data_IF_572177964151
#
_entry.id   IF_572177964151
#
_cell.length_a   1.000
_cell.length_b   1.000
_cell.length_c   1.000
_cell.angle_alpha   90.00
_cell.angle_beta   90.00
_cell.angle_gamma   90.00
#
_symmetry.space_group_name_H-M   'P 1'
#
loop_
_entity.id
_entity.type
_entity.pdbx_description
1 polymer ?
#
# COMPACT_ATOMS: atom_id res chain seq x y z
N UNK A 1 30.80 -8.26 9.19
CA UNK A 1 31.09 -7.15 9.16
C UNK A 1 30.64 -6.45 9.79
N UNK A 2 31.12 -5.20 10.81
CA UNK A 2 30.44 -4.18 11.45
C UNK A 2 30.20 -3.07 10.32
N UNK A 3 28.99 -2.73 10.48
CA UNK A 3 28.77 -1.15 9.48
C UNK A 3 29.64 -0.32 9.98
N UNK A 4 30.15 0.85 9.76
CA UNK A 4 30.57 2.18 9.71
C UNK A 4 29.87 3.03 10.33
N UNK A 5 30.12 3.53 11.48
CA UNK A 5 29.74 4.36 12.24
C UNK A 5 28.81 5.85 11.47
N UNK A 6 27.81 5.87 11.89
CA UNK A 6 26.83 6.73 11.21
C UNK A 6 27.47 8.27 11.54
N UNK A 7 28.42 9.17 10.32
CA UNK A 7 28.34 10.56 10.54
C UNK A 7 27.02 11.40 10.68
N UNK A 8 27.39 11.99 11.43
CA UNK A 8 26.09 12.41 12.13
C UNK A 8 25.37 14.08 11.45
N UNK A 9 25.65 13.14 9.95
CA UNK A 9 25.22 14.70 9.26
C UNK A 9 24.41 14.00 8.04
N UNK A 10 23.88 12.15 7.61
CA UNK A 10 23.81 11.91 6.55
C UNK A 10 22.18 11.67 7.17
N UNK A 11 21.48 12.07 6.35
CA UNK A 11 20.06 11.92 6.27
C UNK A 11 19.64 10.40 5.99
N UNK A 12 18.56 9.72 6.80
CA UNK A 12 18.25 8.32 6.18
C UNK A 12 18.20 8.26 4.73
N UNK A 13 18.59 7.20 3.84
CA UNK A 13 18.03 6.86 2.77
C UNK A 13 17.21 6.16 2.95
N UNK A 14 15.94 6.54 2.41
CA UNK A 14 14.90 5.86 1.62
C UNK A 14 14.48 5.49 0.36
N UNK A 15 14.18 4.39 -0.06
CA UNK A 15 13.14 3.68 -1.24
C UNK A 15 11.70 3.64 -1.35
N UNK A 16 11.08 3.85 -1.60
CA UNK A 16 9.80 3.72 -1.97
C UNK A 16 9.24 3.05 -3.15
N UNK A 17 8.81 2.10 -3.05
CA UNK A 17 8.94 1.14 -4.05
C UNK A 17 7.35 0.88 -4.46
N UNK A 18 6.96 0.99 -5.69
CA UNK A 18 5.34 1.10 -6.14
C UNK A 18 5.40 0.72 -7.25
N UNK A 19 3.73 0.81 -7.79
CA UNK A 19 3.75 0.81 -9.19
C UNK A 19 2.18 1.61 -9.09
N UNK A 20 1.51 2.00 -10.48
CA UNK A 20 0.45 2.88 -10.77
C UNK A 20 0.04 3.87 -9.64
N UNK A 21 -1.19 3.93 -9.35
CA UNK A 21 -1.27 5.12 -8.19
C UNK A 21 -0.87 5.54 -7.10
N UNK A 22 -0.24 4.19 -6.29
CA UNK A 22 0.70 4.07 -5.20
C UNK A 22 1.53 4.77 -5.25
N UNK A 23 2.32 4.79 -6.52
CA UNK A 23 3.92 5.90 -6.83
C UNK A 23 3.47 7.31 -6.94
N UNK A 24 2.36 7.78 -8.16
CA UNK A 24 1.80 8.76 -7.45
C UNK A 24 1.92 9.37 -6.15
N UNK A 25 1.16 8.70 -5.48
CA UNK A 25 0.88 9.21 -3.85
C UNK A 25 2.00 9.28 -3.41
N UNK A 26 3.34 8.47 -3.75
CA UNK A 26 4.39 8.44 -3.03
C UNK A 26 5.31 9.38 -3.42
N UNK A 27 5.39 9.86 -4.51
CA UNK A 27 6.01 11.25 -5.12
C UNK A 27 5.12 12.33 -4.34
N UNK A 28 3.81 12.43 -4.50
CA UNK A 28 3.38 13.87 -3.49
C UNK A 28 3.74 13.74 -2.51
N UNK A 29 3.81 12.84 -1.85
CA UNK A 29 4.05 13.07 0.12
C UNK A 29 5.34 12.53 0.05
N UNK A 30 6.54 12.04 -0.77
CA UNK A 30 8.00 12.82 -0.29
C UNK A 30 8.28 13.71 -0.44
N UNK A 31 7.81 14.80 -0.92
CA UNK A 31 8.18 15.96 -1.06
C UNK A 31 8.18 17.16 0.49
N UNK A 32 7.33 16.05 0.81
CA UNK A 32 6.86 16.54 2.72
C UNK A 32 8.16 16.28 3.20
N UNK A 33 9.31 15.47 2.93
CA UNK A 33 9.73 14.89 3.84
C UNK A 33 11.38 15.06 3.09
N UNK A 34 11.48 15.11 1.88
CA UNK A 34 13.12 15.93 1.30
C UNK A 34 13.92 16.52 2.15
N UNK A 35 13.27 17.28 3.26
CA UNK A 35 14.53 18.11 4.00
C UNK A 35 15.38 16.92 5.42
N UNK A 36 14.45 15.80 5.57
CA UNK A 36 14.50 14.61 6.17
C UNK A 36 14.66 13.59 5.76
N UNK A 37 15.07 12.83 4.54
CA UNK A 37 15.66 11.62 4.26
C UNK A 37 16.20 12.10 2.73
N UNK A 38 17.11 11.05 2.12
CA UNK A 38 17.22 10.84 0.46
C UNK A 38 16.19 10.34 -0.02
N UNK A 39 15.05 10.33 -0.87
CA UNK A 39 14.00 9.57 -1.03
C UNK A 39 14.57 9.05 -2.43
N UNK A 40 13.98 7.76 -3.24
CA UNK A 40 14.49 7.57 -4.04
C UNK A 40 13.28 6.61 -4.42
N UNK A 41 12.16 6.94 -5.51
CA UNK A 41 11.51 6.18 -6.02
C UNK A 41 11.93 5.09 -6.81
N UNK A 42 11.21 4.22 -6.91
CA UNK A 42 11.89 2.66 -7.63
C UNK A 42 10.08 2.45 -8.18
N UNK A 43 9.69 2.65 -9.61
CA UNK A 43 8.44 2.11 -10.60
C UNK A 43 8.41 0.52 -10.48
N UNK A 44 8.97 -0.57 -9.53
CA UNK A 44 8.77 -1.42 -9.95
C UNK A 44 8.12 -2.16 -9.22
N UNK A 45 7.51 -3.61 -9.89
CA UNK A 45 6.79 -4.61 -9.17
C UNK A 45 7.65 -5.83 -8.82
N UNK A 46 7.19 -7.13 -7.55
CA UNK A 46 7.67 -8.38 -7.43
C UNK A 46 9.00 -8.43 -7.65
N UNK A 47 9.24 -9.82 -8.47
CA UNK A 47 11.02 -10.12 -9.27
C UNK A 47 11.83 -8.86 -9.92
N UNK A 48 11.18 -7.93 -10.45
CA UNK A 48 11.59 -6.76 -11.27
C UNK A 48 12.06 -6.00 -9.91
N UNK A 49 11.24 -5.56 -9.25
CA UNK A 49 11.67 -4.72 -7.90
C UNK A 49 13.24 -5.39 -7.00
N UNK A 50 12.96 -6.64 -6.73
CA UNK A 50 13.85 -7.09 -5.85
C UNK A 50 15.27 -7.63 -6.79
N UNK A 51 15.45 -7.82 -8.02
CA UNK A 51 16.25 -7.72 -8.96
C UNK A 51 16.91 -6.50 -9.02
N UNK A 52 16.46 -5.39 -9.16
CA UNK A 52 16.88 -3.79 -9.45
C UNK A 52 17.29 -3.81 -8.02
N UNK A 53 16.82 -4.00 -7.10
CA UNK A 53 17.17 -2.85 -5.32
C UNK A 53 17.88 -4.34 -5.22
N UNK A 54 18.46 -5.65 -5.56
CA UNK A 54 19.55 -6.24 -4.92
C UNK A 54 21.00 -5.60 -5.68
N UNK A 55 20.74 -5.50 -7.00
CA UNK A 55 22.10 -4.59 -8.19
C UNK A 55 22.25 -3.26 -7.41
N UNK A 56 21.27 -2.70 -6.76
CA UNK A 56 21.22 -0.98 -6.53
C UNK A 56 22.22 -1.07 -4.64
N UNK A 57 21.74 -2.04 -4.23
CA UNK A 57 22.32 -2.41 -2.59
C UNK A 57 23.93 -2.83 -2.87
N UNK A 58 24.23 -3.01 -3.97
CA UNK A 58 25.83 -3.55 -4.41
C UNK A 58 26.58 -2.23 -4.04
N UNK A 59 25.96 -1.05 -4.33
CA UNK A 59 26.98 0.16 -4.37
C UNK A 59 26.42 1.26 -3.52
N UNK A 60 24.99 0.94 -3.09
CA UNK A 60 24.40 2.37 -2.28
C UNK A 60 23.70 1.72 -0.98
N UNK A 61 23.70 3.01 -0.34
CA UNK A 61 23.12 2.71 1.14
C UNK A 61 21.27 2.95 1.02
N UNK A 62 20.81 1.78 1.93
CA UNK A 62 19.30 2.03 2.11
C UNK A 62 19.38 1.87 3.27
N UNK A 63 18.42 2.43 3.89
CA UNK A 63 17.88 2.50 5.61
C UNK A 63 16.35 1.69 5.81
N UNK A 64 15.34 2.12 4.34
CA UNK A 64 14.75 1.98 4.93
C UNK A 64 14.12 1.22 3.62
N UNK A 65 13.09 0.60 2.96
CA UNK A 65 12.27 0.72 2.04
C UNK A 65 10.88 0.95 2.60
N UNK A 66 9.67 1.73 2.23
CA UNK A 66 8.30 1.51 2.09
C UNK A 66 7.48 1.30 0.66
N UNK A 67 7.30 0.44 1.03
CA UNK A 67 6.02 -0.29 0.35
C UNK A 67 4.71 -0.60 0.91
N UNK A 68 3.79 -1.24 -0.09
CA UNK A 68 2.64 -1.44 0.05
C UNK A 68 2.14 -2.99 -0.27
N UNK A 69 0.95 -3.38 0.48
CA UNK A 69 0.21 -4.75 -0.18
C UNK A 69 0.87 -5.79 -0.66
N UNK A 70 0.76 -6.49 -1.65
CA UNK A 70 0.95 -7.86 -2.10
C UNK A 70 2.57 -7.69 -2.48
N UNK A 71 3.16 -6.57 -3.31
CA UNK A 71 4.41 -6.16 -3.73
C UNK A 71 5.11 -6.16 -2.36
N UNK A 72 4.82 -5.24 -1.41
CA UNK A 72 5.23 -4.98 -0.14
C UNK A 72 5.36 -6.18 0.96
N UNK A 73 4.82 -6.90 0.65
CA UNK A 73 4.57 -8.71 1.30
C UNK A 73 5.83 -8.94 0.60
N UNK A 74 6.08 -9.07 -0.84
CA UNK A 74 7.12 -9.97 -1.76
C UNK A 74 8.50 -9.54 -1.40
N UNK A 75 8.51 -7.81 -0.97
CA UNK A 75 9.87 -7.60 -1.17
C UNK A 75 10.33 -7.38 0.14
N UNK A 76 9.44 -7.67 1.42
CA UNK A 76 10.04 -7.60 2.79
C UNK A 76 10.30 -9.52 2.74
N UNK A 77 9.94 -10.44 2.46
CA UNK A 77 10.38 -11.65 2.39
C UNK A 77 11.43 -12.06 1.56
N UNK A 78 11.90 -11.05 1.07
CA UNK A 78 13.35 -11.63 -0.28
C UNK A 78 15.03 -10.48 0.25
N UNK A 79 14.14 -9.32 0.59
CA UNK A 79 15.15 -8.59 1.05
C UNK A 79 15.98 -8.53 2.52
N UNK A 80 17.13 -8.07 3.04
CA UNK A 80 17.46 -7.60 4.40
C UNK A 80 17.02 -6.64 4.51
N UNK A 81 17.25 -5.39 4.21
CA UNK A 81 16.48 -4.19 4.04
C UNK A 81 15.54 -3.94 4.58
N UNK A 82 14.62 -3.34 5.93
CA UNK A 82 13.75 -3.02 6.40
C UNK A 82 12.99 -2.54 5.17
N UNK A 83 11.70 -3.38 5.85
CA UNK A 83 10.94 -3.21 4.43
C UNK A 83 9.45 -3.04 5.66
N UNK A 84 9.32 -1.50 5.39
CA UNK A 84 7.86 -0.92 6.07
C UNK A 84 6.66 -0.85 5.24
N UNK A 85 5.94 -1.82 5.66
CA UNK A 85 4.47 -2.23 4.80
C UNK A 85 3.54 -1.88 5.62
N UNK A 86 2.77 -0.18 4.52
CA UNK A 86 2.12 0.23 4.70
C UNK A 86 0.59 -0.56 4.49
N UNK A 87 0.16 -0.68 5.92
CA UNK A 87 -1.50 -0.87 5.59
C UNK A 87 -2.38 -0.27 5.60
N UNK A 88 -3.41 -0.46 5.23
CA UNK A 88 -4.72 0.35 5.03
C UNK A 88 -5.54 0.37 6.00
N UNK A 89 -5.82 1.25 6.87
CA UNK A 89 -6.93 1.46 8.26
C UNK A 89 -8.19 0.86 7.58
N UNK A 90 -9.27 0.67 8.50
CA UNK A 90 -10.57 0.73 8.69
C UNK A 90 -11.08 2.14 8.60
N UNK A 91 -10.34 3.20 8.85
CA UNK A 91 -10.35 4.72 8.63
C UNK A 91 -10.14 5.07 7.56
N UNK A 92 -9.19 4.80 6.79
CA UNK A 92 -9.15 4.87 5.04
C UNK A 92 -10.07 4.69 4.57
N UNK A 93 -10.53 3.25 4.64
CA UNK A 93 -11.08 2.93 3.93
C UNK A 93 -12.93 3.68 4.10
N UNK A 94 -13.12 3.75 5.14
CA UNK A 94 -14.47 4.81 5.84
C UNK A 94 -14.12 6.20 4.95
N UNK A 95 -12.89 6.82 5.24
CA UNK A 95 -12.65 7.80 4.49
C UNK A 95 -12.81 8.08 2.94
N UNK A 96 -12.33 6.82 2.58
CA UNK A 96 -12.65 6.74 0.61
C UNK A 96 -13.88 6.65 0.39
N UNK A 97 -14.62 5.86 0.68
CA UNK A 97 -15.67 5.56 0.94
C UNK A 97 -16.82 6.95 1.23
N UNK A 98 -16.80 7.85 1.95
CA UNK A 98 -17.23 9.24 2.01
C UNK A 98 -16.57 10.19 0.91
N UNK A 99 -15.83 10.28 0.23
CA UNK A 99 -15.03 10.57 -0.49
C UNK A 99 -15.87 10.92 -1.77
N UNK A 100 -15.88 9.04 -1.97
CA UNK A 100 -16.80 8.66 -3.09
C UNK A 100 -17.83 9.12 -3.55
N UNK A 101 -18.59 9.30 -1.92
CA UNK A 101 -20.03 9.62 -1.82
C UNK A 101 -20.72 8.28 -2.40
N UNK A 102 -20.33 6.80 -1.43
CA UNK A 102 -20.39 5.68 -2.01
C UNK A 102 -21.05 4.89 -0.53
N UNK A 103 -20.97 5.81 0.88
CA UNK A 103 -21.63 4.57 1.99
C UNK A 103 -22.87 4.05 1.88
N UNK A 104 -23.66 4.43 0.97
CA UNK A 104 -25.35 3.87 1.19
C UNK A 104 -24.90 2.97 -0.05
N UNK A 105 -24.16 2.80 -0.95
CA UNK A 105 -23.90 1.68 -1.98
C UNK A 105 -23.54 0.33 -1.57
N UNK A 106 -23.59 -1.15 -2.15
CA UNK A 106 -23.29 -2.24 -2.46
C UNK A 106 -21.91 -1.69 -2.50
N UNK A 107 -21.15 -2.35 -2.01
CA UNK A 107 -19.61 -2.04 -1.20
C UNK A 107 -18.97 -3.38 -1.22
N UNK A 108 -17.54 -3.79 -1.99
CA UNK A 108 -16.90 -4.61 -1.95
C UNK A 108 -15.54 -4.12 -1.20
N UNK A 109 -14.70 -4.83 -0.31
CA UNK A 109 -13.44 -4.64 -0.32
C UNK A 109 -12.56 -5.67 0.14
N UNK A 110 -11.46 -5.44 -1.10
CA UNK A 110 -10.80 -6.48 -1.37
C UNK A 110 -9.40 -5.86 -0.97
N UNK A 111 -8.90 -6.44 0.02
CA UNK A 111 -6.78 -6.68 0.55
C UNK A 111 -6.17 -7.96 0.20
N UNK A 112 -5.51 -7.74 0.52
CA UNK A 112 -3.70 -8.50 0.13
C UNK A 112 -3.90 -9.54 1.87
N UNK A 113 -3.90 -10.75 1.38
CA UNK A 113 -4.10 -11.96 2.63
C UNK A 113 -4.71 -11.96 4.02
N UNK A 114 -5.39 -10.72 4.21
CA UNK A 114 -6.35 -10.62 5.44
C UNK A 114 -7.51 -9.59 5.31
N UNK A 115 -8.55 -9.35 5.46
CA UNK A 115 -9.63 -8.37 5.75
C UNK A 115 -9.03 -7.41 7.17
N UNK A 116 -10.02 -6.28 6.74
CA UNK A 116 -9.73 -5.67 8.17
C UNK A 116 -10.76 -5.26 8.91
N UNK A 117 -10.01 -6.04 10.26
CA UNK A 117 -11.55 -6.48 10.96
C UNK A 117 -12.11 -5.37 12.16
N UNK A 118 -11.14 -4.05 11.91
CA UNK A 118 -12.17 -3.13 12.33
C UNK A 118 -13.29 -2.33 11.49
N UNK A 119 -13.43 -2.71 9.90
CA UNK A 119 -14.90 -2.96 9.57
C UNK A 119 -15.72 -3.16 9.81
N UNK A 120 -15.36 -4.76 10.34
CA UNK A 120 -16.47 -5.47 10.82
C UNK A 120 -17.36 -4.89 11.98
N UNK A 121 -16.54 -4.02 12.81
CA UNK A 121 -17.74 -3.13 13.47
C UNK A 121 -17.89 -2.00 13.69
N UNK A 122 -17.85 -1.56 12.27
CA UNK A 122 -18.75 -0.05 11.33
C UNK A 122 -19.15 -0.74 10.43
N UNK A 123 -19.45 -2.19 10.09
CA UNK A 123 -20.37 -2.49 8.89
C UNK A 123 -21.78 -2.86 9.85
N UNK A 124 -21.03 -3.28 10.90
CA UNK A 124 -22.69 -3.81 12.38
C UNK A 124 -23.39 -2.46 12.62
N UNK A 125 -22.51 -1.59 13.21
CA UNK A 125 -23.01 -0.34 13.82
C UNK A 125 -23.60 0.47 12.69
N UNK A 126 -23.28 0.85 11.59
CA UNK A 126 -24.07 1.38 10.48
C UNK A 126 -24.77 0.94 9.62
N UNK A 127 -24.56 -0.54 9.46
CA UNK A 127 -25.67 -1.43 8.94
C UNK A 127 -24.91 -1.23 7.67
N UNK A 128 -24.02 -0.95 7.12
CA UNK A 128 -23.40 -0.70 5.90
C UNK A 128 -23.28 -2.11 5.29
N UNK A 129 -23.66 -2.02 3.24
CA UNK A 129 -23.37 -2.88 2.50
C UNK A 129 -22.31 -3.41 2.01
N UNK A 130 -21.41 -3.86 3.06
CA UNK A 130 -19.72 -4.35 2.83
C UNK A 130 -19.88 -5.50 2.85
N UNK A 131 -19.46 -6.01 1.76
CA UNK A 131 -18.07 -7.37 1.86
C UNK A 131 -16.72 -7.30 1.51
N UNK A 132 -16.48 -7.76 2.52
CA UNK A 132 -15.19 -8.27 3.20
C UNK A 132 -14.55 -9.47 2.33
N UNK A 133 -13.52 -9.17 1.22
CA UNK A 133 -12.79 -10.29 0.75
C UNK A 133 -11.17 -9.90 0.90
N UNK A 134 -10.25 -11.48 0.86
CA UNK A 134 -8.98 -10.65 0.94
C UNK A 134 -8.75 -12.30 -0.72
N UNK A 135 -7.07 -11.88 -0.76
CA UNK A 135 -6.93 -12.65 -2.13
C UNK A 135 -5.09 -12.96 -1.54
N UNK A 136 -4.55 -13.88 -2.37
CA UNK A 136 -3.36 -13.93 -2.28
C UNK A 136 -2.74 -14.09 -3.87
N UNK A 137 -3.53 -14.53 -4.86
CA UNK A 137 -2.84 -14.33 -6.38
C UNK A 137 -3.86 -13.34 -7.30
N UNK A 138 -3.31 -13.12 -8.44
CA UNK A 138 -3.85 -12.21 -9.34
C UNK A 138 -5.20 -13.05 -9.43
N UNK A 139 -5.12 -14.30 -9.82
CA UNK A 139 -5.83 -14.96 -10.04
C UNK A 139 -6.90 -15.52 -9.12
N UNK A 140 -6.84 -15.07 -7.47
CA UNK A 140 -7.70 -14.89 -6.61
C UNK A 140 -8.31 -13.60 -7.05
N UNK A 141 -7.41 -12.67 -7.13
CA UNK A 141 -8.44 -11.58 -7.09
C UNK A 141 -9.57 -11.26 -8.03
N UNK A 142 -9.31 -11.89 -9.36
CA UNK A 142 -10.26 -11.97 -10.66
C UNK A 142 -11.56 -12.82 -10.12
N UNK A 143 -11.16 -13.69 -9.45
CA UNK A 143 -12.28 -14.38 -8.55
C UNK A 143 -13.25 -13.58 -7.88
N UNK A 144 -12.54 -12.61 -7.02
CA UNK A 144 -13.03 -11.99 -5.69
C UNK A 144 -14.03 -11.19 -6.75
N UNK A 145 -13.55 -10.11 -7.27
CA UNK A 145 -13.99 -9.05 -8.53
C UNK A 145 -14.62 -10.03 -9.52
N UNK A 146 -15.15 -10.78 -10.09
CA UNK A 146 -16.33 -11.26 -10.49
C UNK A 146 -17.40 -11.71 -9.51
N UNK A 147 -17.42 -12.40 -8.54
CA UNK A 147 -18.41 -12.32 -7.41
C UNK A 147 -18.58 -11.54 -6.87
N UNK A 148 -18.35 -10.43 -6.80
CA UNK A 148 -18.69 -8.91 -6.07
C UNK A 148 -19.34 -8.37 -7.45
N UNK A 149 -19.47 -8.82 -8.36
CA UNK A 149 -20.11 -8.30 -9.54
C UNK A 149 -21.08 -8.82 -9.72
N UNK A 150 -21.10 -10.09 -9.86
CA UNK A 150 -22.18 -10.74 -9.55
C UNK A 150 -23.35 -10.68 -8.67
N UNK A 151 -22.80 -10.53 -7.88
CA UNK A 151 -23.65 -9.96 -6.07
C UNK A 151 -24.35 -8.27 -6.16
N UNK A 152 -23.95 -7.85 -7.62
CA UNK A 152 -24.27 -6.47 -7.66
C UNK A 152 -23.51 -5.41 -7.09
N UNK A 153 -22.44 -5.51 -6.60
CA UNK A 153 -21.29 -4.63 -6.13
C UNK A 153 -21.17 -3.65 -6.89
N UNK A 154 -21.70 -2.17 -6.47
CA UNK A 154 -20.99 -1.17 -7.22
C UNK A 154 -19.92 -0.43 -7.33
N UNK A 155 -19.29 -0.90 -6.01
CA UNK A 155 -17.89 0.27 -5.95
C UNK A 155 -17.30 -1.16 -5.19
N UNK A 156 -15.80 -1.15 -5.54
CA UNK A 156 -14.91 -1.75 -4.90
C UNK A 156 -13.77 -0.73 -4.39
N UNK A 157 -13.46 -1.15 -3.00
CA UNK A 157 -12.11 -0.33 -2.20
C UNK A 157 -11.02 -1.55 -2.40
N UNK A 158 -9.90 -1.33 -2.58
CA UNK A 158 -8.71 -1.88 -2.81
C UNK A 158 -7.54 -1.27 -3.26
N UNK A 159 -6.07 -2.13 -3.23
CA UNK A 159 -4.93 -1.73 -3.78
C UNK A 159 -4.79 -1.89 -5.48
N UNK A 160 -4.00 -1.09 -6.11
CA UNK A 160 -4.01 -0.99 -7.38
C UNK A 160 -4.48 -2.16 -8.30
N UNK A 161 -4.18 -3.63 -7.98
CA UNK A 161 -4.79 -4.49 -8.70
C UNK A 161 -6.28 -4.42 -8.65
N UNK A 162 -6.50 -4.43 -7.42
CA UNK A 162 -8.50 -4.75 -7.48
C UNK A 162 -8.76 -3.44 -7.82
N UNK A 163 -8.27 -2.15 -7.75
CA UNK A 163 -8.88 -1.06 -8.38
C UNK A 163 -9.40 -1.32 -9.88
N UNK A 164 -7.45 -1.41 -10.30
CA UNK A 164 -8.12 -2.05 -12.05
C UNK A 164 -9.14 -3.07 -12.76
N UNK A 165 -9.02 -4.74 -12.13
CA UNK A 165 -9.75 -4.87 -12.03
C UNK A 165 -10.80 -4.90 -11.82
N UNK A 166 -11.71 -3.93 -11.01
CA UNK A 166 -13.37 -3.11 -10.44
C UNK A 166 -13.69 -2.49 -11.98
N UNK A 167 -12.60 -1.89 -12.03
CA UNK A 167 -13.04 -0.65 -13.03
C UNK A 167 -12.99 -1.50 -14.87
N UNK A 168 -12.08 -2.60 -15.28
CA UNK A 168 -12.12 -3.32 -15.84
C UNK A 168 -13.85 -4.25 -15.59
N UNK A 169 -14.05 -4.89 -14.71
CA UNK A 169 -15.19 -5.15 -14.35
C UNK A 169 -16.83 -3.99 -14.68
N UNK A 170 -16.18 -2.98 -14.77
CA UNK A 170 -17.75 -1.68 -14.97
C UNK A 170 -18.01 -1.36 -13.25
N UNK A 171 -17.05 -1.63 -12.12
CA UNK A 171 -17.64 -1.29 -11.18
C UNK A 171 -16.60 0.27 -10.99
N UNK A 172 -16.99 0.96 -9.82
CA UNK A 172 -16.38 2.29 -9.63
C UNK A 172 -15.01 1.09 -8.51
N UNK A 173 -13.97 1.69 -8.72
CA UNK A 173 -12.40 0.95 -8.19
C UNK A 173 -12.39 2.25 -7.35
N UNK A 174 -12.07 2.36 -6.08
CA UNK A 174 -11.55 2.91 -5.15
C UNK A 174 -10.02 2.57 -4.65
N UNK A 175 -9.47 3.47 -4.61
CA UNK A 175 -8.22 3.53 -4.37
C UNK A 175 -7.96 3.59 -2.81
N UNK A 176 -7.24 2.45 -1.99
CA UNK A 176 -7.63 2.07 -0.39
C UNK A 176 -6.25 3.32 0.42
N UNK A 177 -4.95 3.91 -0.07
CA UNK A 177 -4.60 4.37 0.80
C UNK A 177 -4.83 5.89 0.93
N UNK A 178 -4.86 6.57 1.77
CA UNK A 178 -4.89 7.86 2.31
C UNK A 178 -3.73 8.21 1.53
N UNK A 179 -3.31 9.46 1.68
CA UNK A 179 -2.04 10.65 2.37
C UNK A 179 -1.77 10.58 3.28
N UNK A 180 -2.89 10.92 4.57
CA UNK A 180 -2.82 10.28 5.68
C UNK A 180 -1.54 8.89 5.96
N UNK A 181 -2.08 7.92 6.05
CA UNK A 181 -1.29 6.28 5.84
C UNK A 181 0.14 6.43 5.32
N UNK A 182 0.21 7.20 3.93
CA UNK A 182 1.11 7.45 3.74
C UNK A 182 2.37 8.15 3.80
N UNK A 183 1.79 9.02 4.60
CA UNK A 183 2.55 9.98 5.78
C UNK A 183 3.10 9.44 6.71
N UNK A 184 2.23 8.76 7.37
CA UNK A 184 2.84 7.90 8.93
C UNK A 184 3.84 6.96 8.71
N UNK A 185 3.68 6.57 7.41
CA UNK A 185 4.76 5.07 7.14
C UNK A 185 6.04 6.04 6.75
N UNK A 186 6.11 7.06 6.02
CA UNK A 186 7.06 8.22 6.41
C UNK A 186 7.56 8.55 7.56
N UNK A 187 6.94 8.52 8.18
CA UNK A 187 7.35 8.86 9.86
C UNK A 187 8.16 7.83 10.61
N UNK A 188 7.13 6.86 10.44
CA UNK A 188 7.55 5.36 10.82
C UNK A 188 9.19 5.05 10.38
N UNK A 189 9.15 5.41 9.09
CA UNK A 189 10.77 4.84 8.84
C UNK A 189 11.81 5.70 8.99
N UNK A 190 11.34 7.54 9.65
CA UNK A 190 12.32 8.27 10.06
C UNK A 190 12.62 7.86 11.22
N UNK A 191 11.64 7.20 12.00
CA UNK A 191 11.58 7.34 13.72
C UNK A 191 12.87 5.83 13.68
N UNK A 192 12.67 4.72 12.68
CA UNK A 192 13.27 3.26 12.98
C UNK A 192 14.55 3.06 12.54
N UNK A 193 14.57 4.56 11.36
CA UNK A 193 16.34 4.81 10.97
C UNK A 193 16.75 5.91 11.85
N UNK A 194 16.14 6.45 12.53
CA UNK A 194 17.26 7.18 14.23
C UNK A 194 17.41 6.42 15.35
N UNK A 195 17.11 5.50 15.31
CA UNK A 195 17.30 4.37 16.28
C UNK A 195 18.70 3.56 15.92
#
# INVERSE_FOLDING_TARGET
MAHPPRLNDDKPVIWTVSVTRLFELFRDISLEFDHLANITPIQLGFEKAVTYIRKKLANERCDAIIAAGSNGAYLKSRLSVPVILIKPSGYDVLQALAKAGKLTSSIGVVTYQETIPALVAFQKTFNLRLDQRSYITEEDARGQINELKANGTEAVVGAGLITDLAEEAGMTGIFIYSAATVRQAFSDALDMTRM
#
